data_IF_759040670159
#
_entry.id   IF_759040670159
#
_cell.length_a   1.000
_cell.length_b   1.000
_cell.length_c   1.000
_cell.angle_alpha   90.00
_cell.angle_beta   90.00
_cell.angle_gamma   90.00
#
_symmetry.space_group_name_H-M   'P 1'
#
loop_
_entity.id
_entity.type
_entity.pdbx_description
1 polymer ?
#
# COMPACT_ATOMS: atom_id res chain seq x y z
N UNK A 1 -3.80 -10.72 -4.74
CA UNK A 1 -3.28 -9.25 -4.72
C UNK A 1 -1.32 -9.20 -4.00
N UNK A 2 -1.31 -9.66 -3.37
CA UNK A 2 0.43 -9.35 -3.24
C UNK A 2 1.53 -10.05 -3.98
N UNK A 3 1.31 -10.66 -4.70
CA UNK A 3 1.97 -11.30 -5.95
C UNK A 3 2.24 -10.32 -7.11
N UNK A 4 1.14 -9.46 -7.46
CA UNK A 4 1.21 -8.27 -8.35
C UNK A 4 2.45 -7.03 -8.26
N UNK A 5 1.97 -6.88 -6.69
CA UNK A 5 3.84 -6.22 -5.87
C UNK A 5 5.14 -6.84 -6.57
N UNK A 6 4.92 -8.30 -5.82
CA UNK A 6 6.03 -8.89 -5.72
C UNK A 6 7.37 -8.93 -7.09
N UNK A 7 6.21 -9.32 -8.02
CA UNK A 7 6.96 -9.36 -9.71
C UNK A 7 7.52 -8.14 -9.97
N UNK A 8 6.68 -6.51 -9.51
CA UNK A 8 7.40 -5.30 -10.24
C UNK A 8 8.03 -4.56 -8.52
N UNK A 9 8.43 -5.44 -7.87
CA UNK A 9 9.45 -4.79 -6.79
C UNK A 9 10.52 -4.64 -7.02
N UNK A 10 11.12 -5.46 -7.81
CA UNK A 10 12.42 -5.18 -8.50
C UNK A 10 12.84 -3.90 -9.36
N UNK A 11 11.42 -2.99 -9.81
CA UNK A 11 11.91 -2.49 -10.34
C UNK A 11 11.15 -0.90 -9.75
N UNK A 12 10.66 -1.33 -8.81
CA UNK A 12 10.64 -0.24 -7.43
C UNK A 12 11.42 0.82 -7.14
N UNK A 13 11.28 2.32 -7.35
CA UNK A 13 11.91 3.31 -7.06
C UNK A 13 12.40 3.70 -5.45
N UNK A 14 11.41 2.47 -5.00
CA UNK A 14 12.25 2.35 -3.22
C UNK A 14 12.72 0.63 -3.12
N UNK A 15 13.50 0.38 -4.08
CA UNK A 15 13.92 -1.28 -4.25
C UNK A 15 14.98 -0.79 -3.65
N UNK A 16 15.04 -1.50 -2.50
CA UNK A 16 17.27 -1.95 -2.22
C UNK A 16 17.25 -3.07 -2.66
N UNK A 17 18.55 -2.88 -3.39
CA UNK A 17 19.37 -4.37 -3.73
C UNK A 17 19.81 -5.21 -1.66
N UNK A 18 19.53 -6.21 -2.51
CA UNK A 18 19.80 -7.44 -1.15
C UNK A 18 18.92 -7.12 -0.02
N UNK A 19 17.61 -6.46 -0.48
CA UNK A 19 16.32 -7.07 0.24
C UNK A 19 15.31 -8.14 -0.56
N UNK A 20 14.35 -9.01 0.23
CA UNK A 20 13.70 -9.95 -0.42
C UNK A 20 12.31 -9.38 -0.21
N UNK A 21 11.58 -10.23 -0.81
CA UNK A 21 9.79 -9.94 -0.50
C UNK A 21 9.06 -10.28 0.99
N UNK A 22 10.10 -10.85 1.27
CA UNK A 22 9.72 -11.17 2.58
C UNK A 22 9.93 -9.96 4.00
N UNK A 23 10.77 -9.34 3.24
CA UNK A 23 11.26 -8.07 4.00
C UNK A 23 9.93 -6.85 3.84
N UNK A 24 9.58 -7.27 2.55
CA UNK A 24 8.46 -5.66 2.16
C UNK A 24 7.01 -6.70 2.37
N UNK A 25 6.80 -7.60 2.66
CA UNK A 25 5.45 -8.26 2.48
C UNK A 25 4.60 -7.60 3.50
N UNK A 26 5.03 -7.21 4.56
CA UNK A 26 4.46 -6.66 6.05
C UNK A 26 4.08 -5.29 5.57
N UNK A 27 5.18 -4.52 4.74
CA UNK A 27 4.37 -3.25 4.43
C UNK A 27 3.33 -2.68 3.43
N UNK A 28 3.49 -3.72 2.73
CA UNK A 28 2.61 -3.73 2.16
C UNK A 28 0.97 -4.06 2.45
N UNK A 29 0.98 -4.75 3.51
CA UNK A 29 -0.18 -5.78 4.23
C UNK A 29 -0.66 -4.25 5.00
N UNK A 30 0.33 -3.84 5.80
CA UNK A 30 0.14 -2.24 6.82
C UNK A 30 -0.93 -1.74 5.49
N UNK A 31 -0.44 -1.39 4.30
CA UNK A 31 -0.83 -0.70 3.75
C UNK A 31 -1.89 -0.40 2.84
N UNK A 32 -2.76 -2.03 2.85
CA UNK A 32 -3.51 -2.29 2.08
C UNK A 32 -5.02 -2.38 3.57
N UNK A 33 -4.54 -3.03 4.51
CA UNK A 33 -5.14 -2.60 5.91
C UNK A 33 -5.65 -1.49 6.45
N UNK A 34 -4.68 0.14 6.49
CA UNK A 34 -5.04 0.61 7.34
C UNK A 34 -5.90 1.59 5.76
N UNK A 35 -5.43 1.12 4.38
CA UNK A 35 -6.90 2.00 3.75
C UNK A 35 -8.08 1.37 3.79
N UNK A 36 -8.58 0.16 4.23
CA UNK A 36 -9.68 -0.36 4.54
C UNK A 36 -10.24 -0.06 5.68
N UNK A 37 -9.52 0.78 6.83
CA UNK A 37 -9.70 1.64 8.37
C UNK A 37 -10.12 2.89 7.48
N UNK A 38 -9.30 3.48 6.94
CA UNK A 38 -9.41 5.15 6.37
C UNK A 38 -9.81 5.32 4.84
N UNK A 39 -10.94 4.59 4.16
CA UNK A 39 -11.30 4.26 3.01
C UNK A 39 -11.74 5.97 2.95
N UNK A 40 -10.88 7.03 1.48
CA UNK A 40 -11.17 8.43 1.88
C UNK A 40 -9.88 9.09 1.86
N UNK A 41 -9.43 9.21 2.98
CA UNK A 41 -7.86 9.67 3.41
C UNK A 41 -6.83 9.41 2.45
N UNK A 42 -6.29 10.90 2.68
CA UNK A 42 -4.69 10.84 1.98
C UNK A 42 -3.65 10.73 2.89
N UNK A 43 -2.29 9.79 1.85
CA UNK A 43 -2.03 9.14 2.77
C UNK A 43 -1.01 10.01 3.59
N UNK A 44 -0.89 10.81 3.53
CA UNK A 44 -0.10 12.17 3.96
C UNK A 44 -0.80 12.05 5.62
N UNK A 45 -1.97 12.21 5.67
CA UNK A 45 -2.85 12.11 6.74
C UNK A 45 -2.58 11.07 7.78
N UNK A 46 -2.60 10.19 7.37
CA UNK A 46 -2.11 8.91 8.06
C UNK A 46 -0.79 8.36 8.13
N UNK A 47 0.13 8.97 7.54
CA UNK A 47 1.38 8.10 7.35
C UNK A 47 2.29 8.70 8.65
N UNK A 48 2.20 9.86 9.41
CA UNK A 48 2.76 9.50 10.54
C UNK A 48 1.84 8.24 11.59
N UNK A 49 0.69 7.90 11.37
CA UNK A 49 0.19 6.58 12.12
C UNK A 49 0.68 5.55 11.62
N UNK A 50 0.92 4.97 10.06
CA UNK A 50 1.34 4.02 9.71
C UNK A 50 3.36 4.13 9.76
N UNK A 51 3.38 5.06 10.18
CA UNK A 51 5.23 5.08 10.47
C UNK A 51 4.98 4.37 12.36
N UNK A 52 3.62 4.61 13.53
CA UNK A 52 3.86 4.05 14.43
C UNK A 52 4.00 2.56 14.50
N UNK A 53 3.11 2.53 13.50
CA UNK A 53 2.00 0.63 13.07
C UNK A 53 2.99 0.09 12.79
N UNK A 54 4.02 0.75 11.64
CA UNK A 54 5.25 -0.21 11.16
C UNK A 54 6.12 -0.69 12.30
N UNK A 55 6.73 0.43 13.28
CA UNK A 55 7.72 0.12 13.80
C UNK A 55 7.13 -0.82 14.98
N UNK A 56 6.01 -1.08 15.63
CA UNK A 56 5.35 -2.21 16.14
C UNK A 56 5.41 -3.56 15.48
N UNK A 57 4.86 -3.82 13.73
CA UNK A 57 4.40 -4.45 12.96
C UNK A 57 5.61 -5.04 12.43
N UNK A 58 6.50 -4.43 12.20
CA UNK A 58 7.69 -4.86 11.42
C UNK A 58 8.35 -6.28 11.84
N UNK A 59 8.47 -6.26 12.95
CA UNK A 59 8.84 -8.08 13.39
C UNK A 59 10.27 -7.98 12.73
N UNK A 60 10.80 -8.92 12.30
CA UNK A 60 12.23 -9.24 11.48
C UNK A 60 12.20 -8.92 10.45
N UNK A 61 11.26 -8.08 9.72
CA UNK A 61 11.92 -7.19 8.47
C UNK A 61 12.54 -6.48 8.99
N UNK A 62 13.60 -5.97 8.20
CA UNK A 62 14.79 -5.70 7.86
C UNK A 62 14.75 -4.37 7.59
N UNK A 63 13.68 -3.60 6.92
CA UNK A 63 13.35 -2.17 6.37
C UNK A 63 13.22 -1.17 7.68
N UNK A 64 13.66 -0.16 7.40
CA UNK A 64 13.38 1.04 8.05
C UNK A 64 11.94 1.45 7.80
N UNK A 65 11.23 2.53 8.25
CA UNK A 65 9.88 3.25 7.81
C UNK A 65 9.94 4.04 6.38
N UNK A 66 11.64 4.64 6.34
CA UNK A 66 11.63 4.97 4.78
C UNK A 66 11.77 4.17 3.50
N UNK A 67 12.23 3.39 3.59
CA UNK A 67 11.70 2.15 2.36
C UNK A 67 10.55 1.12 2.57
N UNK A 68 10.53 1.27 3.74
CA UNK A 68 8.73 0.74 4.35
C UNK A 68 7.90 1.27 3.51
N UNK A 69 7.64 2.91 3.68
CA UNK A 69 6.46 4.03 3.42
C UNK A 69 6.48 3.79 2.19
N UNK A 70 7.44 3.61 1.03
CA UNK A 70 7.18 3.14 -0.53
C UNK A 70 6.75 2.45 -0.68
N UNK A 71 6.48 1.32 -0.41
CA UNK A 71 5.47 0.12 -0.47
C UNK A 71 4.20 -0.12 0.13
N UNK A 72 4.28 0.65 1.05
CA UNK A 72 2.89 0.66 2.19
C UNK A 72 1.91 2.03 0.89
N UNK A 73 2.76 3.06 0.63
CA UNK A 73 2.29 3.83 -0.24
C UNK A 73 1.49 3.33 -1.60
N UNK A 74 2.43 2.72 -1.57
CA UNK A 74 2.32 1.81 -3.62
C UNK A 74 0.66 0.82 -3.13
N UNK A 75 0.84 -0.06 -2.02
CA UNK A 75 -0.44 -0.87 -1.92
C UNK A 75 -1.56 0.12 -1.68
N UNK A 76 -1.29 1.48 -0.77
CA UNK A 76 -2.64 2.50 -0.75
C UNK A 76 -3.06 2.88 -1.75
N UNK A 77 -2.13 3.40 -2.92
CA UNK A 77 -2.40 4.07 -3.60
C UNK A 77 -3.13 3.10 -4.77
N UNK A 78 -2.60 1.73 -5.33
CA UNK A 78 -3.64 0.54 -5.90
C UNK A 78 -5.30 0.40 -5.06
N UNK A 79 -5.33 0.59 -3.69
CA UNK A 79 -6.57 0.34 -3.57
C UNK A 79 -7.24 1.52 -4.03
N UNK A 80 -7.23 3.32 -3.66
CA UNK A 80 -7.37 4.32 -3.86
C UNK A 80 -8.18 4.04 -5.45
N UNK A 81 -7.49 3.57 -6.00
CA UNK A 81 -7.41 3.23 -7.62
C UNK A 81 -8.43 2.61 -7.92
N UNK A 82 -8.19 1.31 -7.55
CA UNK A 82 -9.54 0.40 -7.44
C UNK A 82 -10.20 0.55 -7.19
N UNK A 83 -11.32 1.72 -5.75
CA UNK A 83 -12.09 2.09 -5.15
C UNK A 83 -12.56 3.39 -6.31
N UNK A 84 -11.95 4.35 -6.90
CA UNK A 84 -11.94 4.89 -7.47
C UNK A 84 -12.84 4.69 -9.14
N UNK A 85 -12.05 3.26 -9.83
CA UNK A 85 -12.40 2.83 -10.90
C UNK A 85 -13.92 1.99 -10.61
N UNK A 86 -14.11 1.60 -8.96
CA UNK A 86 -15.53 1.08 -9.12
C UNK A 86 -16.68 1.89 -8.90
N UNK A 87 -16.28 2.90 -8.24
CA UNK A 87 -17.30 4.35 -8.24
C UNK A 87 -17.38 4.88 -9.69
N UNK A 88 -16.70 5.25 -10.89
CA UNK A 88 -16.63 5.09 -11.61
C UNK A 88 -17.59 4.31 -12.72
N UNK A 89 -17.45 2.85 -12.52
CA UNK A 89 -18.25 1.91 -12.75
C UNK A 89 -19.66 1.85 -12.38
N UNK A 90 -19.80 2.28 -11.38
CA UNK A 90 -21.03 2.53 -10.86
C UNK A 90 -22.12 3.71 -11.28
N UNK A 91 -21.38 4.24 -11.22
CA UNK A 91 -21.90 6.02 -11.92
C UNK A 91 -22.39 6.13 -13.64
N UNK A 92 -21.71 5.37 -14.39
CA UNK A 92 -21.84 5.00 -15.63
C UNK A 92 -23.24 3.88 -15.95
N UNK A 93 -23.41 3.15 -15.00
CA UNK A 93 -24.20 2.10 -14.56
C UNK A 93 -25.95 3.12 -14.76
N UNK A 94 -25.64 3.89 -13.47
CA UNK A 94 -26.68 4.50 -12.90
C UNK A 94 -27.45 5.39 -14.45
N UNK A 95 -26.27 5.88 -15.30
CA UNK A 95 -26.69 7.19 -16.22
C UNK A 95 -27.48 6.11 -17.31
N UNK A 96 -27.35 4.84 -17.51
CA UNK A 96 -27.51 4.16 -19.34
C UNK A 96 -28.95 3.38 -18.84
N UNK A 97 -29.56 3.82 -17.32
CA UNK A 97 -31.08 3.09 -17.23
C UNK A 97 -32.03 4.01 -17.21
#
# INVERSE_FOLDING_TARGET
>A
MLQAFASSLQQAPYYSVGRTWEDYAPAYRLGLRSWQRNPGEEFDAVAAQLERDWNAMRGASRLGWVEARGAVEAAWQHCAMAAASKQDAARRRDRNA
#
